data_IF_410787980981
#
_entry.id   IF_410787980981
#
_cell.length_a   1.000
_cell.length_b   1.000
_cell.length_c   1.000
_cell.angle_alpha   90.00
_cell.angle_beta   90.00
_cell.angle_gamma   90.00
#
_symmetry.space_group_name_H-M   'P 1'
#
loop_
_entity.id
_entity.type
_entity.pdbx_description
1 polymer ?
#
# COMPACT_ATOMS: atom_id res chain seq x y z
N UNK A 1 5.55 -77.15 -38.75
CA UNK A 1 7.58 -76.55 -38.46
C UNK A 1 7.16 -75.59 -37.74
N UNK A 2 8.61 -75.51 -36.43
CA UNK A 2 8.55 -74.81 -35.40
C UNK A 2 8.53 -72.98 -35.87
N UNK A 3 8.04 -72.19 -35.17
CA UNK A 3 8.53 -71.06 -34.48
C UNK A 3 8.20 -70.61 -33.35
N UNK A 4 7.59 -70.42 -32.33
CA UNK A 4 8.67 -70.02 -31.37
C UNK A 4 8.01 -68.21 -30.68
N UNK A 5 7.30 -68.07 -29.81
CA UNK A 5 7.42 -66.77 -28.36
C UNK A 5 7.14 -65.34 -29.08
N UNK A 6 6.22 -65.22 -27.92
CA UNK A 6 6.56 -64.60 -26.77
C UNK A 6 5.06 -63.91 -25.95
N UNK A 7 4.81 -64.52 -24.62
CA UNK A 7 3.76 -63.37 -24.02
C UNK A 7 4.56 -62.97 -23.11
N UNK A 8 3.93 -61.72 -22.69
CA UNK A 8 2.77 -61.42 -21.89
C UNK A 8 2.78 -59.94 -21.84
N UNK A 9 1.21 -59.99 -20.77
CA UNK A 9 0.70 -58.56 -21.00
C UNK A 9 1.20 -57.03 -20.50
N UNK A 10 0.66 -56.26 -21.33
CA UNK A 10 0.48 -54.46 -20.69
C UNK A 10 -0.62 -53.94 -21.30
N UNK A 11 -1.57 -54.61 -20.81
CA UNK A 11 -2.71 -53.56 -21.42
C UNK A 11 -3.74 -52.94 -20.48
N UNK A 12 -3.73 -52.83 -19.28
CA UNK A 12 -4.26 -52.86 -18.35
C UNK A 12 -3.91 -51.39 -16.86
N UNK A 13 -2.97 -50.78 -17.88
CA UNK A 13 -2.80 -49.55 -17.41
C UNK A 13 -2.55 -48.71 -18.39
N UNK A 14 -3.70 -47.79 -18.99
CA UNK A 14 -4.07 -46.84 -19.39
C UNK A 14 -5.11 -45.48 -18.63
N UNK A 15 -4.99 -46.26 -17.29
CA UNK A 15 -5.80 -45.35 -16.10
C UNK A 15 -5.09 -44.16 -15.90
N UNK A 16 -5.68 -42.81 -15.56
CA UNK A 16 -5.20 -41.95 -15.03
C UNK A 16 -3.65 -41.92 -14.60
N UNK A 17 -3.20 -40.53 -15.62
CA UNK A 17 -1.84 -39.97 -15.43
C UNK A 17 -1.94 -38.87 -16.27
N UNK A 18 -3.14 -38.20 -16.65
CA UNK A 18 -2.99 -36.68 -16.28
C UNK A 18 -3.70 -36.20 -15.00
N UNK A 19 -2.90 -36.48 -14.17
CA UNK A 19 -3.03 -35.87 -12.31
C UNK A 19 -2.66 -33.90 -13.34
N UNK A 20 -3.84 -33.90 -12.68
CA UNK A 20 -4.02 -31.64 -13.04
C UNK A 20 -2.90 -31.39 -12.22
N UNK A 21 -1.55 -31.56 -12.66
CA UNK A 21 -0.67 -30.41 -11.32
C UNK A 21 -1.21 -29.38 -11.26
N UNK A 22 -2.41 -29.11 -10.28
CA UNK A 22 -2.72 -27.86 -9.32
C UNK A 22 -1.34 -27.18 -9.00
N UNK A 23 -1.73 -26.23 -9.97
CA UNK A 23 -0.21 -25.37 -9.64
C UNK A 23 -0.34 -24.97 -8.67
N UNK A 24 0.62 -25.21 -7.61
CA UNK A 24 1.19 -24.64 -5.87
C UNK A 24 1.12 -23.39 -5.85
N UNK A 25 0.54 -22.63 -4.76
CA UNK A 25 0.57 -21.38 -4.65
C UNK A 25 2.25 -21.26 -4.08
N UNK A 26 2.48 -19.88 -4.41
CA UNK A 26 4.46 -19.54 -4.06
C UNK A 26 4.12 -18.85 -2.78
N UNK A 27 4.37 -19.56 -1.94
CA UNK A 27 4.79 -19.38 -0.28
C UNK A 27 6.19 -18.34 -0.70
N UNK A 28 6.07 -16.57 -0.06
CA UNK A 28 7.29 -15.73 0.39
C UNK A 28 7.34 -15.45 1.39
N UNK A 29 8.84 -15.13 1.75
CA UNK A 29 8.81 -14.29 3.05
C UNK A 29 9.83 -13.35 2.67
N UNK A 30 9.20 -12.05 3.14
CA UNK A 30 9.07 -10.51 3.13
C UNK A 30 9.78 -9.86 4.87
N UNK A 31 11.02 -9.56 4.06
CA UNK A 31 11.17 -8.57 5.58
C UNK A 31 10.71 -7.64 5.85
N UNK A 32 10.38 -6.57 6.76
CA UNK A 32 10.09 -5.43 7.13
C UNK A 32 9.75 -4.37 8.16
N UNK A 33 10.61 -3.58 8.59
CA UNK A 33 11.24 -2.96 9.29
C UNK A 33 9.63 -2.83 10.36
N UNK A 34 8.28 -2.71 10.08
CA UNK A 34 7.22 -2.10 10.79
C UNK A 34 5.77 -3.18 9.75
N UNK A 35 5.54 -4.19 10.58
CA UNK A 35 3.84 -4.52 10.27
C UNK A 35 2.92 -3.44 10.20
N UNK A 36 2.69 -2.34 10.27
CA UNK A 36 1.83 -1.16 10.18
C UNK A 36 0.41 -1.48 9.95
N UNK A 37 0.12 -2.71 11.19
CA UNK A 37 -1.46 -3.47 11.20
C UNK A 37 -1.81 -4.82 10.25
N UNK A 38 -0.66 -5.10 9.78
CA UNK A 38 -0.36 -6.30 8.66
C UNK A 38 -1.25 -7.72 9.49
N UNK A 39 -2.14 -7.84 9.54
CA UNK A 39 -2.20 -10.02 9.62
C UNK A 39 -2.54 -11.04 8.26
N UNK A 40 -3.01 -11.81 9.03
CA UNK A 40 -3.18 -13.36 7.92
C UNK A 40 -4.66 -12.97 7.40
N UNK A 41 -4.35 -13.21 5.87
CA UNK A 41 -5.91 -12.90 4.79
C UNK A 41 -6.01 -11.38 4.65
N UNK A 42 -4.39 -10.71 4.87
CA UNK A 42 -4.22 -8.92 4.28
C UNK A 42 -4.08 -9.18 2.47
N UNK A 43 -4.58 -8.64 1.25
CA UNK A 43 -4.28 -8.94 0.08
C UNK A 43 -2.52 -8.89 -0.23
N UNK A 44 -1.98 -9.50 -0.80
CA UNK A 44 -0.90 -8.99 -1.81
C UNK A 44 -1.60 -8.71 -3.48
N UNK A 45 -0.78 -7.09 -3.70
CA UNK A 45 -1.36 -6.59 -4.76
C UNK A 45 -0.47 -6.70 -5.73
N UNK A 46 -0.85 -6.40 -6.83
CA UNK A 46 0.03 -5.94 -8.20
C UNK A 46 -0.68 -4.93 -8.84
N UNK A 47 -0.55 -3.95 -9.18
CA UNK A 47 -1.15 -2.77 -10.17
C UNK A 47 -2.50 -2.66 -9.59
N UNK A 48 -2.84 -2.77 -8.50
CA UNK A 48 -4.69 -2.28 -8.08
C UNK A 48 -5.36 -4.22 -8.05
N UNK A 49 -4.29 -5.06 -8.27
CA UNK A 49 -5.30 -6.62 -8.41
C UNK A 49 -4.62 -7.17 -7.17
N UNK A 50 -5.43 -8.00 -6.48
CA UNK A 50 -4.70 -8.77 -5.44
C UNK A 50 -4.48 -9.86 -6.41
N UNK A 51 -3.04 -10.51 -6.00
CA UNK A 51 -1.79 -11.40 -6.44
C UNK A 51 -1.79 -12.56 -5.49
N UNK A 52 -2.37 -12.84 -4.27
CA UNK A 52 -1.73 -13.32 -3.05
C UNK A 52 -2.79 -12.68 -2.24
N UNK A 53 -2.28 -13.43 -0.80
CA UNK A 53 -2.76 -12.67 1.09
C UNK A 53 -1.48 -13.17 1.46
N UNK A 54 -1.33 -12.46 2.94
CA UNK A 54 -0.41 -12.55 4.09
C UNK A 54 -1.11 -13.89 4.30
N UNK A 55 -0.06 -14.71 4.77
CA UNK A 55 -0.73 -16.28 5.44
C UNK A 55 0.22 -15.93 6.99
N UNK A 56 1.11 -15.00 7.63
CA UNK A 56 1.50 -14.76 8.61
C UNK A 56 2.13 -13.69 8.92
N UNK A 57 2.18 -12.88 10.29
CA UNK A 57 3.47 -11.53 10.75
C UNK A 57 3.95 -12.18 11.96
N UNK A 58 5.44 -12.28 11.95
CA UNK A 58 5.83 -12.85 13.21
C UNK A 58 7.03 -11.76 13.60
N UNK A 59 7.86 -11.97 13.99
CA UNK A 59 8.97 -11.57 14.63
C UNK A 59 10.38 -12.07 13.57
N UNK A 60 11.19 -11.21 12.68
CA UNK A 60 12.12 -11.35 12.44
C UNK A 60 13.34 -11.33 13.36
N UNK A 61 14.83 -11.73 12.89
CA UNK A 61 16.12 -11.91 13.79
C UNK A 61 16.78 -10.42 14.02
N UNK A 62 16.25 -9.67 13.87
CA UNK A 62 16.88 -8.34 13.99
C UNK A 62 15.86 -6.59 14.36
N UNK A 63 15.08 -6.97 15.13
CA UNK A 63 13.78 -5.93 15.63
C UNK A 63 12.81 -6.05 13.87
N UNK A 64 13.05 -6.32 13.05
CA UNK A 64 12.45 -6.73 11.92
C UNK A 64 11.51 -7.43 12.04
N UNK A 65 10.09 -7.13 11.34
CA UNK A 65 8.81 -7.98 11.19
C UNK A 65 9.35 -8.96 9.80
N UNK A 66 8.96 -10.34 10.16
CA UNK A 66 9.01 -11.65 9.13
C UNK A 66 7.62 -11.46 8.78
N UNK A 67 6.76 -11.31 7.46
CA UNK A 67 5.55 -11.36 6.54
C UNK A 67 5.91 -12.81 5.62
N UNK A 68 4.99 -13.61 6.43
CA UNK A 68 5.05 -14.82 5.24
C UNK A 68 3.50 -14.30 4.48
N UNK A 69 3.60 -14.78 3.02
CA UNK A 69 2.99 -14.25 1.74
C UNK A 69 2.82 -15.64 0.78
N UNK A 70 1.39 -16.20 0.54
CA UNK A 70 1.78 -16.88 -0.88
C UNK A 70 0.75 -16.20 -1.72
N UNK A 71 1.46 -16.02 -2.63
CA UNK A 71 1.30 -15.71 -4.36
C UNK A 71 0.26 -16.86 -4.74
N UNK A 72 -0.73 -16.25 -5.61
CA UNK A 72 -1.46 -17.60 -6.21
C UNK A 72 -0.93 -18.31 -7.69
N UNK A 73 -1.14 -18.92 -8.06
CA UNK A 73 -0.40 -20.22 -9.02
C UNK A 73 -0.50 -19.28 -10.33
N UNK A 74 -1.58 -18.59 -10.62
CA UNK A 74 -1.83 -18.01 -12.01
C UNK A 74 -0.79 -17.00 -12.39
N UNK A 75 -0.26 -16.37 -11.03
CA UNK A 75 1.03 -14.96 -10.71
C UNK A 75 2.22 -15.09 -10.41
N UNK A 76 2.77 -16.97 -10.15
CA UNK A 76 4.09 -17.09 -10.11
C UNK A 76 5.14 -16.33 -10.86
N UNK A 77 4.76 -16.59 -12.06
CA UNK A 77 5.57 -15.99 -13.36
C UNK A 77 5.95 -14.55 -13.19
N UNK A 78 4.86 -13.65 -12.67
CA UNK A 78 4.70 -12.46 -12.79
C UNK A 78 5.79 -11.95 -11.13
N UNK A 79 5.68 -13.07 -10.45
CA UNK A 79 6.94 -12.27 -9.13
C UNK A 79 8.12 -12.73 -9.79
N UNK A 80 8.76 -11.75 -9.56
CA UNK A 80 10.65 -12.03 -10.12
C UNK A 80 11.76 -11.90 -8.42
N UNK A 81 12.82 -12.66 -8.70
CA UNK A 81 13.64 -12.15 -7.13
C UNK A 81 14.04 -10.77 -7.16
N UNK A 82 14.61 -9.52 -8.46
CA UNK A 82 14.67 -8.57 -8.45
C UNK A 82 13.28 -7.86 -8.13
N UNK A 83 12.23 -8.51 -7.33
CA UNK A 83 10.89 -7.47 -7.02
C UNK A 83 10.88 -6.74 -6.07
N UNK A 84 9.96 -5.82 -5.62
CA UNK A 84 10.16 -5.33 -3.61
C UNK A 84 8.70 -5.20 -3.72
N UNK A 85 8.55 -5.22 -2.22
CA UNK A 85 7.17 -5.42 -1.52
C UNK A 85 7.41 -4.21 -0.89
N UNK A 86 6.32 -3.37 -0.81
CA UNK A 86 5.48 -2.38 -0.11
C UNK A 86 4.63 -2.50 0.57
N UNK A 87 4.45 -2.50 1.86
CA UNK A 87 3.48 -2.25 2.85
C UNK A 87 2.88 -0.99 2.98
N UNK A 88 1.49 -1.13 2.80
CA UNK A 88 0.60 0.30 2.89
C UNK A 88 -0.46 0.45 4.21
N UNK A 89 -0.39 1.09 4.64
CA UNK A 89 -1.15 1.85 6.04
C UNK A 89 -2.30 1.28 5.30
N UNK A 90 -3.35 1.19 6.46
CA UNK A 90 -4.73 1.35 6.62
C UNK A 90 -5.41 2.72 6.35
N UNK A 91 -6.42 3.10 5.12
CA UNK A 91 -6.32 4.34 4.83
C UNK A 91 -7.71 4.35 4.89
N UNK A 92 -9.15 5.36 5.65
CA UNK A 92 -10.14 5.59 5.04
C UNK A 92 -10.92 3.90 5.46
N UNK A 93 -11.02 3.36 6.16
CA UNK A 93 -11.27 2.15 6.74
C UNK A 93 -11.14 0.82 5.57
N UNK A 94 -9.72 0.95 4.91
CA UNK A 94 -9.10 0.06 3.96
C UNK A 94 -8.83 -0.49 5.12
N UNK A 95 -8.35 -2.05 5.11
CA UNK A 95 -7.23 -2.99 5.27
C UNK A 95 -5.68 -2.48 4.95
N UNK A 96 -5.01 -2.91 5.57
CA UNK A 96 -3.87 -3.01 5.21
C UNK A 96 -3.21 -3.24 3.96
N UNK A 97 -2.11 -3.53 3.00
CA UNK A 97 -2.20 -4.27 2.12
C UNK A 97 -0.62 -4.07 1.77
N UNK A 98 0.14 -5.15 0.74
CA UNK A 98 1.41 -5.59 0.26
C UNK A 98 1.14 -5.23 -0.94
N UNK A 99 1.88 -4.02 -1.42
CA UNK A 99 1.98 -4.20 -2.58
C UNK A 99 3.20 -4.70 -3.39
N UNK A 100 3.22 -5.40 -4.60
CA UNK A 100 4.74 -5.39 -4.94
C UNK A 100 4.85 -4.58 -6.37
N UNK A 101 6.29 -4.65 -6.52
CA UNK A 101 6.83 -4.17 -7.79
C UNK A 101 8.20 -4.70 -8.30
N UNK A 102 7.62 -4.85 -9.77
CA UNK A 102 8.88 -5.32 -10.57
C UNK A 102 10.08 -4.05 -10.60
N UNK A 103 11.16 -4.38 -10.41
CA UNK A 103 12.39 -3.69 -10.41
C UNK A 103 13.23 -3.62 -11.52
N UNK A 104 13.96 -5.40 -11.24
CA UNK A 104 14.47 -5.80 -12.36
C UNK A 104 13.41 -6.91 -13.17
N UNK A 105 12.81 -6.81 -14.31
CA UNK A 105 11.94 -7.55 -15.08
C UNK A 105 12.88 -8.80 -15.73
N UNK A 106 14.28 -8.81 -15.84
CA UNK A 106 15.30 -9.63 -16.36
C UNK A 106 15.67 -10.16 -15.51
N UNK A 107 15.01 -10.60 -14.05
CA UNK A 107 15.53 -11.49 -13.16
C UNK A 107 14.80 -12.61 -13.06
N UNK A 108 15.38 -13.52 -12.45
CA UNK A 108 14.70 -14.84 -12.60
C UNK A 108 13.32 -14.82 -11.71
N UNK A 109 12.64 -15.86 -12.01
CA UNK A 109 10.87 -15.83 -11.07
C UNK A 109 11.87 -16.49 -9.68
N UNK A 110 10.71 -16.02 -8.68
CA UNK A 110 11.02 -16.33 -7.56
C UNK A 110 10.70 -17.49 -7.18
N UNK A 111 11.73 -17.84 -6.20
CA UNK A 111 11.52 -19.45 -5.80
C UNK A 111 10.34 -19.81 -4.40
N UNK A 112 10.17 -20.59 -4.52
CA UNK A 112 9.47 -20.40 -3.10
C UNK A 112 10.30 -20.75 -1.88
N UNK A 113 9.39 -20.32 -0.65
CA UNK A 113 10.51 -19.78 0.21
C UNK A 113 11.16 -18.50 0.16
N UNK A 114 11.60 -18.02 -0.94
CA UNK A 114 12.47 -16.96 -1.45
C UNK A 114 12.41 -15.65 -0.30
N UNK A 115 13.36 -15.29 0.55
CA UNK A 115 13.74 -13.89 1.19
C UNK A 115 13.35 -13.39 0.25
N UNK A 116 11.81 -12.36 0.07
CA UNK A 116 12.40 -11.26 -0.89
C UNK A 116 12.71 -9.58 -0.42
N UNK A 117 13.15 -8.52 -0.69
CA UNK A 117 13.18 -7.95 -0.34
C UNK A 117 12.16 -6.85 0.07
N UNK A 118 12.24 -5.35 1.07
CA UNK A 118 11.20 -4.19 0.66
C UNK A 118 11.55 -3.20 0.69
N UNK A 119 10.85 -1.94 0.92
CA UNK A 119 10.78 -0.95 0.52
C UNK A 119 9.82 -0.33 1.88
N UNK A 120 10.15 1.14 2.43
CA UNK A 120 9.61 1.55 3.39
C UNK A 120 8.56 2.29 3.10
N UNK A 121 8.55 2.79 1.70
CA UNK A 121 7.80 3.39 1.13
C UNK A 121 7.54 3.32 -0.69
N UNK A 122 6.58 3.84 -1.13
CA UNK A 122 6.97 3.37 -2.63
C UNK A 122 7.68 4.72 -2.95
N UNK A 123 7.61 5.94 -2.89
CA UNK A 123 8.95 6.91 -3.45
C UNK A 123 10.14 6.29 -2.96
N UNK A 124 10.48 5.17 -2.13
CA UNK A 124 11.68 4.55 -2.33
C UNK A 124 12.24 3.85 -3.29
N UNK A 125 10.97 3.21 -3.80
CA UNK A 125 10.36 2.48 -5.19
C UNK A 125 10.56 3.29 -6.48
N UNK A 126 10.50 4.48 -6.40
CA UNK A 126 10.72 5.12 -7.52
C UNK A 126 12.16 5.18 -7.93
N UNK A 127 12.63 5.66 -6.74
CA UNK A 127 14.28 5.75 -6.66
C UNK A 127 15.07 5.04 -7.17
N UNK A 128 14.59 3.52 -6.55
CA UNK A 128 15.08 2.47 -7.17
C UNK A 128 15.25 2.54 -8.70
N UNK A 129 14.26 2.27 -8.86
CA UNK A 129 13.85 2.34 -10.12
C UNK A 129 14.45 3.75 -11.49
N UNK A 130 14.81 3.89 -10.88
CA UNK A 130 15.54 5.41 -11.45
C UNK A 130 14.62 6.55 -12.58
N UNK A 131 13.26 6.15 -11.77
CA UNK A 131 12.36 7.35 -12.56
C UNK A 131 12.94 8.58 -11.77
N UNK A 132 13.35 8.65 -10.75
CA UNK A 132 12.85 10.26 -9.91
C UNK A 132 14.82 10.34 -9.13
N UNK A 133 15.16 11.53 -9.43
CA UNK A 133 16.77 12.00 -9.26
C UNK A 133 17.01 11.92 -7.56
N UNK A 134 17.24 11.63 -6.74
CA UNK A 134 17.45 11.77 -5.03
C UNK A 134 17.77 13.32 -4.97
N UNK A 135 18.54 14.05 -5.72
CA UNK A 135 18.78 15.43 -5.35
C UNK A 135 17.52 16.45 -6.10
N UNK A 136 17.20 15.75 -6.92
CA UNK A 136 15.76 16.49 -7.50
C UNK A 136 14.63 16.19 -6.44
N UNK A 137 14.09 15.17 -5.91
CA UNK A 137 13.50 14.86 -4.70
C UNK A 137 13.60 15.81 -3.83
N UNK A 138 14.96 16.16 -3.63
CA UNK A 138 15.21 16.68 -2.29
C UNK A 138 15.45 18.45 -2.08
N UNK A 139 15.48 18.68 -3.45
CA UNK A 139 15.14 20.08 -4.13
C UNK A 139 13.63 20.26 -4.36
N UNK A 140 12.61 19.44 -4.56
CA UNK A 140 11.34 19.71 -4.50
C UNK A 140 10.99 20.16 -3.22
N UNK A 141 11.36 18.43 -2.38
CA UNK A 141 10.66 18.69 -0.85
C UNK A 141 10.94 19.86 0.05
N UNK A 142 12.61 20.30 -0.56
CA UNK A 142 12.85 21.76 0.02
C UNK A 142 11.61 22.90 -0.23
N UNK A 143 11.75 22.95 -1.65
CA UNK A 143 10.85 24.23 -2.28
C UNK A 143 9.39 24.03 -1.93
N UNK A 144 8.88 22.65 -1.58
CA UNK A 144 7.39 22.78 -1.18
C UNK A 144 7.69 23.09 0.36
N UNK A 145 8.71 22.61 0.99
CA UNK A 145 8.38 23.19 2.35
C UNK A 145 8.38 24.26 2.73
N UNK A 146 9.16 25.23 1.67
CA UNK A 146 9.50 26.86 1.90
C UNK A 146 8.38 26.97 1.23
N UNK A 147 7.72 26.88 0.47
CA UNK A 147 6.38 27.26 -0.02
C UNK A 147 5.41 27.05 0.99
N UNK A 148 5.25 25.89 1.46
CA UNK A 148 4.25 25.63 2.83
C UNK A 148 4.75 26.56 4.08
N UNK A 149 6.15 27.13 4.67
CA UNK A 149 6.63 28.08 5.38
C UNK A 149 6.05 29.31 4.93
N UNK A 150 5.83 30.08 4.30
CA UNK A 150 5.74 31.08 3.34
C UNK A 150 4.19 31.16 3.68
N UNK A 151 3.52 30.42 3.03
CA UNK A 151 2.05 29.87 3.41
C UNK A 151 1.25 30.33 4.28
N UNK A 152 1.93 29.38 5.36
CA UNK A 152 1.65 29.71 7.08
C UNK A 152 1.97 31.19 7.47
N UNK A 153 3.01 31.29 7.02
CA UNK A 153 3.42 33.47 7.53
C UNK A 153 2.56 34.08 7.26
N UNK A 154 1.76 33.77 6.03
CA UNK A 154 0.67 34.15 5.84
C UNK A 154 -0.87 34.52 6.55
N UNK A 155 -1.07 33.41 6.68
CA UNK A 155 -2.22 32.26 7.41
C UNK A 155 -2.08 32.44 8.71
N UNK A 156 -1.16 32.95 9.32
CA UNK A 156 -0.09 33.49 10.87
C UNK A 156 -0.91 35.16 11.23
N UNK A 157 -1.42 35.94 10.15
CA UNK A 157 -1.85 36.97 10.19
C UNK A 157 -3.63 37.18 10.27
N UNK A 158 -3.76 36.28 9.92
CA UNK A 158 -5.50 35.71 10.39
C UNK A 158 -5.89 35.60 11.52
N UNK A 159 -7.19 36.10 11.75
CA UNK A 159 -7.59 35.72 13.42
C UNK A 159 -8.24 34.18 13.72
N UNK A 160 -8.19 33.56 12.83
CA UNK A 160 -8.41 32.30 12.52
C UNK A 160 -7.11 30.89 12.83
N UNK A 161 -5.62 31.83 12.65
CA UNK A 161 -4.85 30.91 12.90
C UNK A 161 -4.80 31.00 14.40
N UNK A 162 -5.32 32.02 15.50
CA UNK A 162 -5.48 31.69 16.70
C UNK A 162 -6.04 30.53 17.45
N UNK A 163 -7.00 30.05 16.64
CA UNK A 163 -7.90 29.56 17.10
C UNK A 163 -6.95 27.62 16.31
N UNK A 164 -6.71 28.04 15.30
CA UNK A 164 -5.98 26.63 14.94
C UNK A 164 -4.66 26.58 15.42
N UNK A 165 -3.88 27.04 15.95
CA UNK A 165 -2.53 27.45 17.29
C UNK A 165 -3.03 26.44 18.07
N UNK A 166 -4.68 27.26 19.10
CA UNK A 166 -5.18 26.41 19.83
C UNK A 166 -5.09 24.63 20.06
N UNK A 167 -5.54 24.61 18.24
CA UNK A 167 -5.93 23.36 18.49
C UNK A 167 -4.62 22.66 17.95
N UNK A 168 -3.67 22.84 17.26
CA UNK A 168 -2.36 21.99 16.95
C UNK A 168 -1.89 22.27 18.44
N UNK A 169 -1.63 23.05 19.16
CA UNK A 169 -0.95 23.13 20.94
C UNK A 169 -1.46 22.42 21.99
N UNK A 170 -2.71 21.94 21.18
CA UNK A 170 -3.44 20.64 22.44
C UNK A 170 -3.16 19.78 21.61
N UNK A 171 -3.12 19.12 19.94
CA UNK A 171 -2.57 18.36 19.26
C UNK A 171 -1.29 18.29 19.64
N UNK A 172 -0.52 18.68 19.74
CA UNK A 172 1.02 18.91 20.08
C UNK A 172 1.45 18.09 21.27
N UNK A 173 0.99 18.98 22.26
CA UNK A 173 1.22 18.29 24.05
C UNK A 173 0.45 16.83 24.32
N UNK A 174 -0.07 16.50 23.09
CA UNK A 174 -0.45 15.23 23.33
C UNK A 174 0.41 14.17 22.09
N UNK A 175 1.35 15.16 21.21
CA UNK A 175 1.71 14.36 19.98
C UNK A 175 3.77 13.99 20.84
N UNK A 176 3.91 13.94 21.87
CA UNK A 176 5.11 12.60 21.99
C UNK A 176 5.35 11.36 21.33
N UNK A 177 4.66 11.59 19.91
CA UNK A 177 4.19 10.36 19.28
C UNK A 177 4.31 9.65 18.20
N UNK A 178 4.79 8.70 18.00
CA UNK A 178 5.17 7.27 17.37
C UNK A 178 3.81 6.84 16.08
N UNK A 179 4.25 6.21 15.46
CA UNK A 179 3.03 5.62 14.19
C UNK A 179 1.92 5.74 14.36
N UNK A 180 1.94 5.08 15.20
CA UNK A 180 0.29 4.54 15.81
C UNK A 180 -1.03 5.38 16.61
N UNK A 181 -0.45 6.74 17.27
CA UNK A 181 -1.15 7.77 17.53
C UNK A 181 -1.61 8.68 16.82
N UNK A 182 -0.76 8.80 15.64
CA UNK A 182 -0.94 9.38 14.20
C UNK A 182 -2.29 8.80 13.50
N UNK A 183 -2.18 7.48 13.28
CA UNK A 183 -3.74 6.56 12.99
C UNK A 183 -4.61 6.66 13.59
N UNK A 184 -4.53 6.87 14.63
CA UNK A 184 -5.35 7.29 16.02
C UNK A 184 -6.49 8.00 15.52
N UNK A 185 -5.40 9.50 15.09
CA UNK A 185 -5.91 10.79 15.44
C UNK A 185 -6.80 10.88 13.65
N UNK A 186 -5.92 10.40 12.77
CA UNK A 186 -6.84 10.30 11.57
C UNK A 186 -7.81 9.91 11.90
N UNK A 187 -8.24 8.31 12.63
CA UNK A 187 -9.56 7.91 12.06
C UNK A 187 -10.40 8.48 13.25
N UNK A 188 -10.23 9.01 14.20
CA UNK A 188 -11.14 9.78 15.05
C UNK A 188 -11.56 11.54 14.34
N UNK A 189 -10.72 12.27 14.43
CA UNK A 189 -10.78 13.04 13.67
C UNK A 189 -11.31 13.71 12.01
N UNK A 190 -10.90 12.65 11.09
CA UNK A 190 -11.26 12.80 9.37
C UNK A 190 -12.68 13.41 9.51
N UNK A 191 -13.34 12.22 10.03
CA UNK A 191 -15.01 12.40 10.03
C UNK A 191 -15.48 14.04 10.10
N UNK A 192 -14.97 14.31 11.61
CA UNK A 192 -15.67 15.94 12.10
C UNK A 192 -14.68 17.01 10.86
N UNK A 193 -13.35 16.69 11.15
CA UNK A 193 -13.22 17.61 9.76
C UNK A 193 -13.82 17.47 8.29
N UNK A 194 -14.16 15.90 7.53
CA UNK A 194 -14.93 16.00 6.72
C UNK A 194 -16.42 16.82 6.58
N UNK A 195 -17.31 16.63 7.63
CA UNK A 195 -18.32 17.11 8.16
C UNK A 195 -18.12 18.72 8.62
N UNK A 196 -17.31 19.36 8.75
CA UNK A 196 -16.96 20.83 9.54
C UNK A 196 -16.31 21.41 7.38
N UNK A 197 -16.02 20.68 6.78
CA UNK A 197 -15.67 20.74 5.30
C UNK A 197 -17.37 21.02 4.78
N UNK A 198 -18.02 20.15 5.11
CA UNK A 198 -19.26 19.84 4.18
C UNK A 198 -20.20 20.96 4.49
N UNK A 199 -20.26 21.00 5.45
CA UNK A 199 -20.97 22.01 6.38
C UNK A 199 -20.60 23.52 5.64
N UNK A 200 -18.99 23.81 6.07
CA UNK A 200 -18.49 25.16 5.49
C UNK A 200 -18.94 25.25 3.68
N UNK A 201 -19.15 24.64 2.87
CA UNK A 201 -19.40 23.99 1.40
C UNK A 201 -20.88 24.99 1.81
N UNK A 202 -20.97 24.46 2.16
CA UNK A 202 -22.97 24.55 2.46
C UNK A 202 -23.49 25.95 2.49
N UNK A 203 -22.61 26.34 3.63
CA UNK A 203 -22.80 27.68 3.88
C UNK A 203 -22.43 28.80 2.81
N UNK A 204 -21.23 28.65 2.46
CA UNK A 204 -20.47 29.19 0.97
C UNK A 204 -21.49 29.36 -0.11
N UNK A 205 -22.06 27.87 -0.46
CA UNK A 205 -22.84 27.55 -1.68
C UNK A 205 -24.63 28.89 -1.19
N UNK A 206 -24.87 28.88 -0.14
CA UNK A 206 -26.11 29.03 0.56
C UNK A 206 -25.61 31.31 0.27
N UNK A 207 -24.44 31.57 0.70
CA UNK A 207 -23.80 32.97 0.65
C UNK A 207 -23.97 33.50 -0.68
N UNK A 208 -23.20 32.61 -1.68
CA UNK A 208 -23.26 32.68 -3.32
C UNK A 208 -24.64 32.62 -3.89
N UNK A 209 -25.65 31.58 -3.63
CA UNK A 209 -27.25 32.12 -4.40
C UNK A 209 -28.07 33.16 -3.30
N UNK A 210 -27.02 33.62 -2.11
CA UNK A 210 -28.16 35.10 -1.84
C UNK A 210 -27.68 36.30 -2.41
N UNK A 211 -26.24 36.07 -2.70
CA UNK A 211 -25.96 36.89 -3.85
C UNK A 211 -26.57 36.95 -4.59
N UNK A 212 -26.61 35.99 -5.53
CA UNK A 212 -26.84 35.77 -7.55
C UNK A 212 -28.45 36.23 -6.76
N UNK A 213 -29.35 35.65 -6.12
CA UNK A 213 -30.84 36.29 -6.04
C UNK A 213 -30.91 37.55 -5.55
N UNK A 214 -30.00 38.19 -5.08
CA UNK A 214 -30.19 39.88 -4.66
C UNK A 214 -29.42 40.38 -5.98
N UNK A 215 -28.53 39.49 -7.05
CA UNK A 215 -28.27 40.42 -8.38
C UNK A 215 -29.46 40.37 -9.54
N UNK A 216 -30.28 39.44 -9.52
CA UNK A 216 -31.21 39.18 -10.25
C UNK A 216 -32.46 40.03 -9.66
N UNK A 217 -33.49 41.34 -10.20
CA UNK A 217 -34.16 41.66 -9.96
C UNK A 217 -35.13 40.24 -10.72
N UNK A 218 -36.31 40.23 -10.44
CA UNK A 218 -37.40 39.70 -10.62
C UNK A 218 -38.46 40.62 -11.70
N UNK A 219 -38.72 40.25 -12.57
CA UNK A 219 -39.74 41.22 -13.53
C UNK A 219 -41.11 41.36 -12.55
#
# INVERSE_FOLDING_TARGET
MKARRVLPGAVALWLASMLSARAAALPLVVEIDNSKGLRAGDPVMFEGRTIGEVTSVGFGERDGVEVRVTIDPAERERVRQGGLFVVNEAVGGRRPNIEYFVIDPRSPPAEADARMPSARSVAEVWLRRGRINADELSRSMSQGMDQLRRNLDELRRSPEWAKFKGQVARLSAQLTVTGAELARLLNEQLPKLQKELDDLYAEYQKEVDRAERRRTPTP
#
